data_IF_492976815961
#
_entry.id   IF_492976815961
#
_cell.length_a   1.000
_cell.length_b   1.000
_cell.length_c   1.000
_cell.angle_alpha   90.00
_cell.angle_beta   90.00
_cell.angle_gamma   90.00
#
_symmetry.space_group_name_H-M   'P 1'
#
loop_
_entity.id
_entity.type
_entity.pdbx_description
1 polymer ?
#
# COMPACT_ATOMS: atom_id res chain seq x y z
N UNK A 1 -17.99 -19.44 -15.19
CA UNK A 1 -17.51 -17.89 -15.37
C UNK A 1 -16.07 -17.47 -14.47
N UNK A 2 -14.93 -17.74 -14.69
CA UNK A 2 -13.75 -17.29 -13.44
C UNK A 2 -14.06 -15.99 -13.23
N UNK A 3 -14.48 -15.75 -12.05
CA UNK A 3 -14.32 -14.12 -11.55
C UNK A 3 -12.61 -13.69 -11.83
N UNK A 4 -12.37 -12.74 -12.37
CA UNK A 4 -11.47 -12.01 -12.60
C UNK A 4 -11.17 -11.13 -11.57
N UNK A 5 -10.66 -11.77 -10.51
CA UNK A 5 -9.85 -10.70 -9.21
C UNK A 5 -9.06 -9.99 -10.27
N UNK A 6 -8.58 -8.71 -10.04
CA UNK A 6 -7.54 -8.17 -9.88
C UNK A 6 -7.12 -7.45 -8.73
N UNK A 7 -5.43 -7.72 -8.30
CA UNK A 7 -5.17 -7.17 -7.11
C UNK A 7 -3.97 -6.51 -7.02
N UNK A 8 -4.50 -4.99 -6.90
CA UNK A 8 -3.20 -4.06 -6.95
C UNK A 8 -2.26 -4.42 -5.27
N UNK A 9 -1.19 -4.34 -5.22
CA UNK A 9 -0.35 -4.76 -4.28
C UNK A 9 0.56 -3.34 -4.47
N UNK A 10 1.74 -2.71 -3.52
CA UNK A 10 2.86 -1.74 -3.52
C UNK A 10 3.80 -2.81 -4.38
N UNK A 11 4.49 -1.82 -5.55
CA UNK A 11 5.44 -1.92 -6.48
C UNK A 11 6.52 -3.16 -5.49
N UNK A 12 6.88 -4.17 -6.31
CA UNK A 12 7.90 -4.72 -5.68
C UNK A 12 9.32 -4.24 -5.59
N UNK A 13 9.98 -3.28 -6.11
CA UNK A 13 11.15 -2.39 -5.50
C UNK A 13 11.14 -1.96 -3.98
N UNK A 14 9.41 -1.04 -3.62
CA UNK A 14 8.99 -0.76 -2.88
C UNK A 14 9.10 -2.14 -1.36
N UNK A 15 8.27 -3.20 -2.11
CA UNK A 15 8.34 -3.95 -0.72
C UNK A 15 10.08 -4.41 -0.78
N UNK A 16 10.79 -4.86 -1.80
CA UNK A 16 12.06 -5.28 -1.57
C UNK A 16 12.97 -3.98 -0.70
N UNK A 17 12.44 -3.00 -0.87
CA UNK A 17 13.31 -1.66 -0.34
C UNK A 17 13.34 -1.62 1.29
N UNK A 18 12.23 -1.78 1.70
CA UNK A 18 11.46 -1.90 3.06
C UNK A 18 11.67 -2.93 3.68
N UNK A 19 12.00 -4.12 2.68
CA UNK A 19 12.39 -5.24 3.83
C UNK A 19 13.72 -5.26 3.98
N UNK A 20 14.84 -4.61 3.08
CA UNK A 20 16.19 -4.43 2.93
C UNK A 20 16.51 -3.40 4.07
N UNK A 21 15.58 -2.47 4.04
CA UNK A 21 16.03 -1.65 4.65
C UNK A 21 15.54 -2.08 6.08
N UNK A 22 14.86 -2.52 6.63
CA UNK A 22 14.32 -3.13 8.05
C UNK A 22 15.29 -3.83 8.81
N UNK A 23 16.01 -4.77 7.56
CA UNK A 23 17.18 -5.70 8.00
C UNK A 23 18.37 -4.86 8.16
N UNK A 24 18.33 -4.04 7.81
CA UNK A 24 19.62 -3.27 7.90
C UNK A 24 19.77 -2.44 9.16
N UNK A 25 18.56 -2.24 9.49
CA UNK A 25 18.49 -1.66 10.50
C UNK A 25 18.11 -2.17 11.98
N UNK A 26 18.26 -3.71 11.68
CA UNK A 26 17.64 -4.33 12.77
C UNK A 26 19.33 -4.96 12.76
N UNK A 27 20.14 -4.86 12.07
CA UNK A 27 21.59 -5.32 11.84
C UNK A 27 22.63 -4.68 12.78
N UNK A 28 22.16 -3.32 12.26
CA UNK A 28 22.82 -2.03 12.90
C UNK A 28 22.46 -2.06 14.53
N UNK A 29 21.64 -1.93 14.49
CA UNK A 29 20.88 -2.13 16.26
C UNK A 29 21.31 -2.97 17.05
N UNK A 30 21.24 -4.13 16.35
CA UNK A 30 21.85 -5.64 17.44
C UNK A 30 23.43 -5.27 17.04
N UNK A 31 23.88 -4.73 16.51
CA UNK A 31 25.73 -4.79 16.79
C UNK A 31 25.56 -3.26 17.85
N UNK A 32 24.82 -2.43 17.70
CA UNK A 32 25.12 -1.49 18.74
C UNK A 32 24.71 -2.08 20.06
N UNK A 33 24.07 -3.14 20.29
CA UNK A 33 23.51 -3.15 21.66
C UNK A 33 24.63 -4.30 21.96
N UNK A 34 25.18 -5.27 21.38
CA UNK A 34 26.44 -5.91 21.95
C UNK A 34 27.46 -5.27 21.78
N UNK A 35 28.14 -4.15 21.50
CA UNK A 35 29.02 -3.22 21.44
C UNK A 35 29.05 -2.50 22.71
N UNK A 36 27.77 -1.83 22.74
CA UNK A 36 27.36 -1.17 24.38
C UNK A 36 27.49 -2.25 25.66
N UNK A 37 26.99 -3.18 25.70
CA UNK A 37 26.75 -4.48 26.51
C UNK A 37 25.73 -3.76 27.95
N UNK A 38 25.33 -2.87 27.50
CA UNK A 38 24.55 -2.00 28.54
C UNK A 38 22.97 -2.19 28.40
N UNK A 39 22.37 -2.34 29.48
CA UNK A 39 20.78 -2.48 29.71
C UNK A 39 19.96 -1.15 29.25
N UNK A 40 20.35 -0.20 28.37
CA UNK A 40 19.93 1.28 27.92
C UNK A 40 20.37 1.24 26.29
N UNK A 41 21.02 0.06 25.95
CA UNK A 41 21.24 -0.54 24.59
C UNK A 41 19.67 -1.01 24.03
N UNK A 42 19.31 -1.99 24.90
CA UNK A 42 18.00 -3.09 24.59
C UNK A 42 16.71 -2.01 25.16
N UNK A 43 16.84 -0.75 26.03
CA UNK A 43 15.67 -0.24 25.73
C UNK A 43 15.11 0.97 24.99
N UNK A 44 16.42 0.87 23.97
CA UNK A 44 16.27 1.73 22.86
C UNK A 44 15.88 0.74 21.66
N UNK A 45 16.55 -0.46 21.53
CA UNK A 45 16.32 -1.63 20.68
C UNK A 45 14.15 -1.99 20.56
N UNK A 46 13.84 -1.97 21.63
CA UNK A 46 12.23 -1.75 21.74
C UNK A 46 11.29 -0.78 21.13
N UNK A 47 11.63 -0.04 21.24
CA UNK A 47 10.59 1.04 20.45
C UNK A 47 10.62 0.98 19.16
N UNK A 48 12.00 0.44 18.34
CA UNK A 48 12.69 0.48 17.30
C UNK A 48 11.40 -0.74 16.46
N UNK A 49 11.90 -1.45 17.44
CA UNK A 49 10.69 -2.88 17.14
C UNK A 49 9.65 -2.48 16.69
N UNK A 50 9.07 -2.28 17.35
CA UNK A 50 7.73 -1.42 17.67
C UNK A 50 6.97 -0.55 16.62
N UNK A 51 8.05 0.49 16.38
CA UNK A 51 7.57 1.36 15.03
C UNK A 51 8.12 0.48 14.13
N UNK A 52 8.89 -0.19 13.42
CA UNK A 52 9.79 -0.92 12.16
C UNK A 52 8.54 -2.16 12.02
N UNK A 53 7.89 -3.00 12.93
CA UNK A 53 7.49 -4.35 13.01
C UNK A 53 5.93 -3.67 12.00
N UNK A 54 5.45 -2.66 12.22
CA UNK A 54 3.89 -2.54 11.80
C UNK A 54 4.00 -1.87 10.55
N UNK A 55 5.06 -0.78 9.94
CA UNK A 55 5.56 -0.02 8.86
C UNK A 55 5.42 -0.96 8.48
N UNK A 56 6.49 -2.09 8.50
CA UNK A 56 7.15 -3.38 7.35
C UNK A 56 5.55 -4.47 7.07
N UNK A 57 5.33 -4.52 7.98
CA UNK A 57 3.94 -5.16 7.90
C UNK A 57 3.01 -4.67 6.68
N UNK A 58 2.55 -3.36 7.22
CA UNK A 58 2.08 -1.98 6.31
C UNK A 58 1.90 -2.40 4.17
N UNK A 59 3.16 -2.17 4.36
CA UNK A 59 3.91 -2.43 3.01
C UNK A 59 3.83 -3.94 2.35
N UNK A 60 4.13 -4.71 3.22
CA UNK A 60 4.13 -5.76 2.75
C UNK A 60 2.87 -6.49 2.21
N UNK A 61 1.87 -5.85 3.25
CA UNK A 61 0.12 -6.88 2.89
C UNK A 61 -0.66 -5.45 2.66
N UNK A 62 -0.23 -4.81 1.82
CA UNK A 62 -1.75 -3.62 1.94
C UNK A 62 -1.97 -4.39 0.07
N UNK A 63 -3.02 -4.09 0.30
CA UNK A 63 -3.82 -4.04 -1.48
C UNK A 63 -5.04 -4.17 -1.49
N UNK A 64 -5.42 -3.72 -2.86
CA UNK A 64 -6.50 -3.24 -3.13
C UNK A 64 -7.00 -4.38 -4.44
N UNK A 65 -8.05 -4.90 -3.48
CA UNK A 65 -8.60 -5.98 -4.99
C UNK A 65 -9.62 -5.25 -5.40
N UNK A 66 -9.97 -5.46 -7.03
CA UNK A 66 -11.11 -5.38 -8.08
C UNK A 66 -11.74 -6.19 -8.00
N UNK A 67 -12.89 -6.65 -7.43
CA UNK A 67 -13.91 -7.86 -7.68
C UNK A 67 -15.23 -7.42 -8.66
N UNK A 68 -15.59 -8.22 -9.16
CA UNK A 68 -16.66 -7.77 -10.43
C UNK A 68 -17.64 -7.00 -9.82
N UNK A 69 -17.98 -6.87 -8.55
CA UNK A 69 -19.01 -5.93 -8.38
C UNK A 69 -18.44 -4.64 -6.79
N UNK A 70 -17.22 -5.11 -6.39
CA UNK A 70 -16.89 -4.75 -5.33
C UNK A 70 -15.15 -4.17 -5.33
N UNK A 71 -15.04 -3.06 -4.51
CA UNK A 71 -13.73 -2.82 -4.73
C UNK A 71 -13.32 -2.98 -2.94
N UNK A 72 -12.22 -3.69 -3.14
CA UNK A 72 -12.20 -4.73 -1.16
C UNK A 72 -10.51 -3.92 -0.93
N UNK A 73 -10.28 -2.90 -0.27
CA UNK A 73 -8.89 -2.71 0.53
C UNK A 73 -8.31 -3.96 1.66
N UNK A 74 -7.34 -4.40 1.72
CA UNK A 74 -6.63 -4.81 2.48
C UNK A 74 -5.15 -4.43 2.82
N UNK A 75 -5.54 -4.90 4.52
CA UNK A 75 -4.05 -4.22 5.79
C UNK A 75 -3.95 -5.21 6.10
N UNK A 76 -2.86 -6.22 6.48
CA UNK A 76 -2.25 -7.06 7.52
C UNK A 76 -3.00 -8.23 7.65
N UNK A 77 -3.37 -8.79 5.95
CA UNK A 77 -4.33 -10.06 5.12
C UNK A 77 -5.48 -9.87 5.58
N UNK A 78 -6.51 -8.66 6.75
CA UNK A 78 -7.87 -8.08 6.80
C UNK A 78 -8.50 -7.36 5.59
N UNK A 79 -9.56 -8.18 5.10
CA UNK A 79 -10.65 -6.86 4.61
C UNK A 79 -10.62 -5.54 5.76
N UNK A 80 -10.01 -4.38 5.45
CA UNK A 80 -10.80 -3.26 6.02
C UNK A 80 -11.59 -2.40 5.90
N UNK A 81 -12.06 -2.90 4.48
CA UNK A 81 -13.07 -1.82 3.75
C UNK A 81 -13.71 -2.68 2.43
N UNK A 82 -14.76 -2.66 2.48
CA UNK A 82 -15.58 -2.88 0.84
C UNK A 82 -16.15 -2.18 0.35
N UNK A 83 -16.31 -1.51 -0.95
CA UNK A 83 -17.24 -0.59 -1.42
C UNK A 83 -17.41 -1.11 -2.72
N UNK A 84 -19.29 -1.07 -2.82
CA UNK A 84 -19.79 -1.25 -4.75
C UNK A 84 -19.44 0.13 -5.37
N UNK A 85 -19.05 -0.27 -6.53
CA UNK A 85 -18.52 0.51 -7.41
C UNK A 85 -19.74 1.24 -7.82
N UNK A 86 -21.46 1.32 -7.22
CA UNK A 86 -22.38 1.82 -7.28
C UNK A 86 -21.68 3.24 -6.30
N UNK A 87 -20.70 2.89 -5.44
CA UNK A 87 -20.69 4.05 -4.06
C UNK A 87 -19.19 4.69 -4.86
N UNK A 88 -19.15 4.78 -6.21
CA UNK A 88 -17.55 5.11 -6.86
C UNK A 88 -17.92 6.21 -7.19
N UNK A 89 -18.06 7.74 -6.28
CA UNK A 89 -18.16 8.92 -6.87
C UNK A 89 -17.57 9.39 -8.18
N UNK A 90 -16.42 9.16 -8.22
CA UNK A 90 -15.07 9.91 -9.22
C UNK A 90 -13.33 9.53 -8.99
N UNK A 91 -13.42 9.14 -10.22
CA UNK A 91 -11.28 8.89 -10.27
C UNK A 91 -11.25 10.02 -10.59
N UNK A 92 -9.68 10.07 -10.27
CA UNK A 92 -8.98 11.54 -10.51
C UNK A 92 -7.33 10.62 -10.28
N UNK A 93 -7.08 10.94 -12.04
CA UNK A 93 -5.71 10.51 -12.02
C UNK A 93 -4.62 12.21 -11.78
N UNK A 94 -3.54 12.22 -11.14
CA UNK A 94 -3.39 12.93 -10.83
C UNK A 94 -1.31 12.75 -10.85
N UNK A 95 -1.02 13.75 -11.26
CA UNK A 95 0.48 14.05 -11.75
C UNK A 95 1.02 13.99 -9.95
N UNK A 96 2.10 13.45 -10.29
CA UNK A 96 3.10 14.23 -8.82
C UNK A 96 4.11 14.81 -9.74
N UNK A 97 4.66 15.75 -9.13
CA UNK A 97 5.21 17.12 -10.10
C UNK A 97 6.62 16.71 -10.06
N UNK A 98 7.47 15.67 -9.36
CA UNK A 98 8.62 15.34 -8.95
C UNK A 98 9.05 13.75 -9.73
N UNK A 99 7.72 13.05 -9.80
CA UNK A 99 8.03 11.57 -10.46
C UNK A 99 7.09 11.14 -11.60
N UNK A 100 7.39 10.79 -12.81
CA UNK A 100 6.85 10.47 -13.87
C UNK A 100 6.08 9.29 -13.09
N UNK A 101 5.32 9.16 -12.44
CA UNK A 101 4.58 8.34 -12.30
C UNK A 101 3.33 8.83 -11.53
N UNK A 102 2.20 8.37 -11.79
CA UNK A 102 0.63 8.97 -11.86
C UNK A 102 -0.18 8.45 -10.35
N UNK A 103 -0.80 8.68 -9.99
CA UNK A 103 -1.07 8.18 -8.47
C UNK A 103 -3.03 8.63 -9.14
N UNK A 104 -3.43 6.94 -8.92
CA UNK A 104 -5.05 7.07 -9.03
C UNK A 104 -5.96 7.21 -7.90
N UNK A 105 -6.83 8.32 -7.23
CA UNK A 105 -7.36 8.40 -6.24
C UNK A 105 -8.77 7.98 -7.05
N UNK A 106 -9.66 7.52 -6.01
CA UNK A 106 -10.94 6.78 -6.05
C UNK A 106 -11.58 6.92 -5.12
N UNK A 107 -12.72 8.14 -5.28
CA UNK A 107 -13.74 9.20 -4.10
C UNK A 107 -15.18 7.87 -3.61
N UNK A 108 -15.43 7.59 -2.32
CA UNK A 108 -16.71 7.10 -2.68
C UNK A 108 -17.65 8.32 -2.25
N UNK A 109 -18.79 7.88 -1.90
CA UNK A 109 -20.00 8.92 -1.82
C UNK A 109 -19.71 9.16 -0.03
N UNK A 110 -19.42 8.21 0.56
CA UNK A 110 -19.29 8.88 2.26
C UNK A 110 -17.94 9.39 2.28
N UNK A 111 -17.20 10.14 0.99
CA UNK A 111 -16.29 11.00 1.52
C UNK A 111 -14.84 10.42 1.51
N UNK A 112 -14.68 9.12 1.90
CA UNK A 112 -13.71 8.39 1.87
C UNK A 112 -12.58 7.82 0.55
N UNK A 113 -11.70 7.78 0.50
CA UNK A 113 -10.88 7.69 -0.52
C UNK A 113 -9.84 6.47 -0.55
N UNK A 114 -9.56 6.01 -1.65
CA UNK A 114 -8.70 4.85 -1.69
C UNK A 114 -7.38 5.31 -2.95
N UNK A 115 -6.57 5.17 -2.74
CA UNK A 115 -5.35 5.43 -3.61
C UNK A 115 -4.96 4.24 -4.45
N UNK A 116 -3.87 4.31 -5.26
CA UNK A 116 -2.93 3.49 -5.66
C UNK A 116 -1.68 4.29 -6.74
N UNK A 117 -0.81 4.09 -7.16
CA UNK A 117 0.08 4.39 -8.04
C UNK A 117 0.38 3.51 -9.02
N UNK A 118 0.50 4.14 -10.38
CA UNK A 118 0.79 3.34 -11.39
C UNK A 118 1.64 2.41 -11.71
N UNK A 119 3.22 2.98 -10.77
CA UNK A 119 4.11 1.63 -10.58
C UNK A 119 3.81 0.47 -9.50
N UNK A 120 2.37 0.79 -9.13
CA UNK A 120 1.79 -0.49 -8.04
C UNK A 120 1.55 -1.82 -9.11
N UNK A 121 1.66 -2.83 -8.85
CA UNK A 121 1.57 -4.12 -9.04
C UNK A 121 0.11 -4.45 -9.94
N UNK A 122 -0.09 -4.65 -11.14
CA UNK A 122 -1.80 -4.36 -11.60
C UNK A 122 -2.20 -3.57 -11.55
N UNK A 123 -1.72 -2.03 -11.38
CA UNK A 123 -2.13 -0.84 -11.64
C UNK A 123 -3.45 -0.81 -12.73
N UNK A 124 -2.17 -1.15 -13.87
CA UNK A 124 -2.76 -0.89 -14.93
C UNK A 124 -4.02 -1.78 -15.47
N UNK A 125 -3.90 -2.91 -14.72
CA UNK A 125 -5.35 -3.56 -15.23
C UNK A 125 -6.62 -3.57 -13.97
N UNK A 126 -6.44 -2.53 -13.10
CA UNK A 126 -7.22 -2.04 -12.06
C UNK A 126 -7.41 -0.42 -12.96
N UNK A 127 -6.78 0.67 -13.54
CA UNK A 127 -7.35 1.52 -14.11
C UNK A 127 -8.13 1.20 -15.74
N UNK A 128 -7.90 0.01 -15.95
CA UNK A 128 -8.96 -0.41 -17.42
C UNK A 128 -10.63 -1.09 -16.51
N UNK A 129 -10.52 -1.65 -15.57
CA UNK A 129 -11.87 -2.13 -14.90
C UNK A 129 -12.41 -0.71 -14.28
N UNK A 130 -12.05 0.23 -13.82
CA UNK A 130 -12.20 1.24 -13.38
C UNK A 130 -12.92 1.87 -14.71
N UNK A 131 -12.17 2.06 -15.67
CA UNK A 131 -13.01 2.63 -16.86
C UNK A 131 -14.03 2.41 -17.57
N UNK A 132 -14.25 0.55 -17.26
CA UNK A 132 -15.65 0.21 -17.61
C UNK A 132 -17.07 0.97 -16.46
N UNK A 133 -16.36 1.26 -15.45
CA UNK A 133 -17.90 1.69 -14.31
C UNK A 133 -17.75 3.54 -14.39
N UNK A 134 -16.80 4.08 -14.58
CA UNK A 134 -16.69 5.36 -14.36
C UNK A 134 -15.64 6.23 -15.40
N UNK A 135 -15.81 7.44 -16.10
CA UNK A 135 -14.76 7.95 -16.50
C UNK A 135 -13.88 9.03 -15.74
N UNK A 136 -12.58 8.63 -16.44
CA UNK A 136 -11.51 8.78 -15.09
C UNK A 136 -11.46 10.14 -15.38
N UNK A 137 -11.28 11.17 -14.74
CA UNK A 137 -10.93 13.03 -14.90
C UNK A 137 -8.98 12.32 -14.54
N UNK A 138 -8.79 13.81 -15.58
CA UNK A 138 -7.75 14.46 -15.29
C UNK A 138 -7.84 15.75 -15.01
N UNK A 139 -6.87 16.00 -13.89
CA UNK A 139 -7.14 17.39 -13.48
C UNK A 139 -6.47 18.54 -14.34
#
# INVERSE_FOLDING_TARGET
MQKKTVIVRKCKTHRIGIIVFSVLVLAVLTACVIAMQTPVAILLYIPFLIILSPVTLYYLTWQIRFEDKEIVRGVWGRKTRTYSFTMLREVVKSYYVSERNFTVRMYFLDGKMFQFRMDDENAIQAVRILQRHCSIKFP
#
